data_IF_909677397068
#
_entry.id   IF_909677397068
#
_cell.length_a   1.000
_cell.length_b   1.000
_cell.length_c   1.000
_cell.angle_alpha   90.00
_cell.angle_beta   90.00
_cell.angle_gamma   90.00
#
_symmetry.space_group_name_H-M   'P 1'
#
loop_
_entity.id
_entity.type
_entity.pdbx_description
1 polymer ?
#
# COMPACT_ATOMS: atom_id res chain seq x y z
N UNK A 1 51.20 34.28 -17.21
CA UNK A 1 50.75 33.32 -15.54
C UNK A 1 49.49 34.21 -14.54
N UNK A 2 49.07 33.72 -14.88
CA UNK A 2 47.64 33.81 -13.80
C UNK A 2 47.15 33.10 -13.31
N UNK A 3 47.55 32.23 -12.12
CA UNK A 3 46.58 31.19 -11.56
C UNK A 3 45.53 31.31 -10.75
N UNK A 4 44.64 30.64 -11.06
CA UNK A 4 43.47 30.59 -10.85
C UNK A 4 42.97 30.00 -9.33
N UNK A 5 42.56 30.78 -8.19
CA UNK A 5 42.71 30.32 -6.68
C UNK A 5 41.84 29.26 -6.45
N UNK A 6 42.01 28.15 -5.20
CA UNK A 6 41.75 27.16 -4.83
C UNK A 6 39.70 27.47 -4.98
N UNK A 7 39.48 26.03 -5.53
CA UNK A 7 37.54 26.13 -4.95
C UNK A 7 37.56 25.88 -3.52
N UNK A 8 36.71 26.36 -3.23
CA UNK A 8 36.27 25.73 -1.41
C UNK A 8 34.95 24.80 -2.25
N UNK A 9 34.96 23.86 -0.80
CA UNK A 9 33.89 23.01 -1.04
C UNK A 9 32.85 23.52 -0.67
N UNK A 10 31.57 23.24 -1.71
CA UNK A 10 30.66 24.06 -0.89
C UNK A 10 29.86 23.06 0.18
N UNK A 11 29.84 24.04 1.21
CA UNK A 11 28.85 23.26 2.03
C UNK A 11 27.69 22.72 1.63
N UNK A 12 27.89 21.56 2.42
CA UNK A 12 26.53 20.43 2.46
C UNK A 12 25.38 21.14 3.30
N UNK A 13 24.45 21.25 2.62
CA UNK A 13 23.17 21.93 3.38
C UNK A 13 22.81 20.96 4.69
N UNK A 14 22.13 21.45 5.70
CA UNK A 14 21.70 20.31 6.50
C UNK A 14 20.59 18.96 6.42
N UNK A 15 21.06 17.82 6.95
CA UNK A 15 20.41 16.84 6.49
C UNK A 15 19.33 16.85 7.20
N UNK A 16 17.40 16.88 6.70
CA UNK A 16 16.85 16.78 7.29
C UNK A 16 16.57 15.32 7.55
N UNK A 17 16.63 14.91 8.40
CA UNK A 17 15.86 13.74 9.01
C UNK A 17 14.87 13.62 9.44
N UNK A 18 13.59 12.95 8.57
CA UNK A 18 12.33 13.01 8.81
C UNK A 18 12.14 11.55 9.82
N UNK A 19 11.82 11.67 10.58
CA UNK A 19 11.48 10.52 11.71
C UNK A 19 9.68 10.62 11.75
N UNK A 20 9.41 8.68 11.08
CA UNK A 20 8.17 8.71 10.95
C UNK A 20 7.38 7.87 12.02
N UNK A 21 7.05 8.23 13.02
CA UNK A 21 6.34 7.59 14.26
C UNK A 21 5.10 7.66 13.81
N UNK A 22 4.53 6.13 14.53
CA UNK A 22 3.03 5.88 14.50
C UNK A 22 2.19 6.30 15.38
N UNK A 23 1.31 6.49 15.14
CA UNK A 23 0.42 7.77 15.65
C UNK A 23 -0.21 6.47 17.24
N UNK A 24 -0.85 5.63 16.88
CA UNK A 24 -1.70 4.85 17.86
C UNK A 24 -0.73 3.97 18.39
N UNK A 25 -0.40 4.42 19.82
CA UNK A 25 0.93 3.51 20.46
C UNK A 25 1.70 3.67 20.68
N UNK A 26 1.90 4.55 20.09
CA UNK A 26 3.31 5.49 20.17
C UNK A 26 3.65 6.90 20.78
N UNK A 27 2.81 7.72 19.62
CA UNK A 27 2.36 9.00 20.52
C UNK A 27 1.21 9.43 20.79
N UNK A 28 -0.20 8.20 20.88
CA UNK A 28 -1.08 8.71 21.16
C UNK A 28 -2.04 6.91 22.20
N UNK A 29 -1.86 6.90 23.75
CA UNK A 29 -2.13 5.64 23.98
C UNK A 29 -3.79 5.56 23.50
N UNK A 30 -3.68 4.34 22.63
CA UNK A 30 -5.56 4.12 22.53
C UNK A 30 -6.73 3.75 23.98
N UNK A 31 -5.16 3.47 24.83
CA UNK A 31 -6.27 2.64 25.90
C UNK A 31 -6.76 4.28 26.78
N UNK A 32 -6.33 5.69 26.39
CA UNK A 32 -6.97 6.38 26.88
C UNK A 32 -8.75 6.65 26.29
N UNK A 33 -8.63 6.13 25.68
CA UNK A 33 -10.36 6.15 25.63
C UNK A 33 -11.16 5.41 26.40
N UNK A 34 -10.82 4.72 27.18
CA UNK A 34 -11.25 4.16 28.68
C UNK A 34 -12.13 5.23 29.27
N UNK A 35 -11.27 6.46 29.97
CA UNK A 35 -11.29 7.45 30.72
C UNK A 35 -12.50 8.56 29.71
N UNK A 36 -12.76 8.01 28.61
CA UNK A 36 -13.84 9.05 28.17
C UNK A 36 -15.25 7.67 27.86
N UNK A 37 -15.15 6.71 28.15
CA UNK A 37 -16.11 5.96 28.62
C UNK A 37 -16.60 5.64 29.40
N UNK A 38 -15.56 5.64 30.71
CA UNK A 38 -16.05 5.99 32.16
C UNK A 38 -16.78 7.20 31.95
N UNK A 39 -17.15 8.44 31.41
CA UNK A 39 -18.19 9.13 31.81
C UNK A 39 -19.75 8.42 31.57
N UNK A 40 -19.69 7.57 30.85
CA UNK A 40 -20.89 7.41 30.04
C UNK A 40 -21.62 5.79 30.12
N UNK A 41 -20.02 4.72 31.37
CA UNK A 41 -20.62 3.82 31.82
C UNK A 41 -19.62 3.21 32.43
N UNK A 42 -20.29 2.44 33.73
CA UNK A 42 -19.59 2.08 34.84
C UNK A 42 -17.70 1.41 34.36
N UNK A 43 -17.34 1.88 35.27
CA UNK A 43 -15.47 1.94 35.44
C UNK A 43 -15.00 0.35 34.16
N UNK A 44 -15.70 -1.24 35.45
CA UNK A 44 -14.98 -2.23 34.87
C UNK A 44 -15.54 -2.55 33.12
N UNK A 45 -16.56 -1.68 32.38
CA UNK A 45 -17.86 -2.52 31.89
C UNK A 45 -16.33 -1.42 30.39
N UNK A 46 -16.66 0.00 31.10
CA UNK A 46 -15.39 0.95 29.97
C UNK A 46 -14.46 0.28 29.97
N UNK A 47 -13.15 -0.67 30.62
CA UNK A 47 -11.84 -0.79 30.96
C UNK A 47 -12.27 -2.35 30.00
N UNK A 48 -12.93 -2.95 30.03
CA UNK A 48 -13.58 -4.34 29.15
C UNK A 48 -14.35 -3.76 27.76
N UNK A 49 -14.56 -2.84 27.68
CA UNK A 49 -14.72 -2.06 26.19
C UNK A 49 -13.46 -1.95 25.22
N UNK A 50 -12.72 -1.00 26.80
CA UNK A 50 -11.56 -0.86 25.31
C UNK A 50 -10.42 -1.40 25.27
N UNK A 51 -10.53 -2.65 25.59
CA UNK A 51 -9.47 -4.06 25.48
C UNK A 51 -9.93 -4.84 24.33
N UNK A 52 -11.47 -4.86 24.56
CA UNK A 52 -12.17 -5.31 23.31
C UNK A 52 -12.30 -4.54 22.01
N UNK A 53 -11.97 -3.72 21.83
CA UNK A 53 -11.88 -2.44 21.17
C UNK A 53 -10.63 -2.65 20.44
N UNK A 54 -9.67 -2.27 21.68
CA UNK A 54 -8.42 -2.63 20.89
C UNK A 54 -7.66 -4.18 20.68
N UNK A 55 -8.41 -5.07 20.86
CA UNK A 55 -8.38 -6.45 20.00
C UNK A 55 -8.30 -6.63 19.07
N UNK A 56 -9.57 -6.18 18.84
CA UNK A 56 -10.60 -6.20 17.20
C UNK A 56 -9.61 -5.41 16.47
N UNK A 57 -9.45 -4.15 17.20
CA UNK A 57 -8.64 -3.46 16.03
C UNK A 57 -7.17 -3.97 15.26
N UNK A 58 -6.50 -4.48 16.12
CA UNK A 58 -5.37 -5.80 15.75
C UNK A 58 -6.34 -6.39 15.15
N UNK A 59 -6.93 -7.33 15.27
CA UNK A 59 -7.33 -8.73 14.88
C UNK A 59 -7.38 -7.96 13.28
N UNK A 60 -8.23 -7.09 12.46
CA UNK A 60 -8.60 -6.17 11.79
C UNK A 60 -7.58 -6.06 11.30
N UNK A 61 -5.81 -5.43 11.91
CA UNK A 61 -5.17 -4.91 10.95
C UNK A 61 -4.51 -5.84 10.51
N UNK A 62 -4.37 -7.32 11.03
CA UNK A 62 -3.52 -8.31 10.89
C UNK A 62 -4.22 -9.32 9.72
N UNK A 63 -5.74 -9.30 9.79
CA UNK A 63 -6.56 -9.90 8.65
C UNK A 63 -6.34 -9.18 7.65
N UNK A 64 -6.19 -7.57 7.19
CA UNK A 64 -6.06 -6.93 6.25
C UNK A 64 -5.00 -7.18 5.55
N UNK A 65 -3.84 -7.30 6.40
CA UNK A 65 -2.06 -7.25 5.95
C UNK A 65 -2.35 -9.05 5.41
N UNK A 66 -2.36 -9.81 5.87
CA UNK A 66 -2.87 -11.06 5.60
C UNK A 66 -3.11 -11.12 4.33
N UNK A 67 -4.35 -10.52 4.04
CA UNK A 67 -5.66 -10.49 2.83
C UNK A 67 -4.21 -9.83 1.80
N UNK A 68 -3.85 -8.84 1.98
CA UNK A 68 -2.91 -8.19 1.11
C UNK A 68 -1.89 -8.94 0.72
N UNK A 69 -1.18 -9.35 1.54
CA UNK A 69 -0.36 -10.56 1.31
C UNK A 69 -0.26 -11.83 -0.11
N UNK A 70 -1.13 -12.48 0.50
CA UNK A 70 -1.95 -13.24 -0.42
C UNK A 70 -2.61 -12.97 -1.69
N UNK A 71 -3.05 -11.92 -1.44
CA UNK A 71 -3.33 -11.56 -3.08
C UNK A 71 -2.29 -11.06 -4.12
N UNK A 72 -1.30 -10.19 -3.23
CA UNK A 72 -0.28 -9.67 -4.49
C UNK A 72 0.37 -11.17 -4.42
N UNK A 73 0.84 -12.24 -3.49
CA UNK A 73 1.54 -13.43 -3.80
C UNK A 73 0.88 -13.98 -5.31
N UNK A 74 -0.37 -14.31 -5.02
CA UNK A 74 -1.01 -15.48 -5.79
C UNK A 74 -1.12 -14.56 -7.12
N UNK A 75 -1.52 -13.14 -7.02
CA UNK A 75 -1.61 -12.35 -8.67
C UNK A 75 -0.06 -12.68 -9.51
N UNK A 76 1.20 -12.76 -9.14
CA UNK A 76 2.47 -13.45 -9.09
C UNK A 76 2.48 -14.15 -9.57
N UNK A 77 1.71 -15.80 -9.41
CA UNK A 77 2.08 -16.66 -9.23
C UNK A 77 1.29 -17.22 -10.29
N UNK A 78 0.16 -16.66 -10.46
CA UNK A 78 -1.06 -16.86 -11.76
C UNK A 78 -0.19 -16.04 -12.86
N UNK A 79 0.66 -14.89 -13.06
CA UNK A 79 1.09 -14.37 -14.29
C UNK A 79 1.85 -15.53 -14.31
N UNK A 80 2.99 -15.97 -13.61
CA UNK A 80 3.99 -16.71 -13.68
C UNK A 80 3.34 -17.93 -14.81
N UNK A 81 2.48 -19.03 -13.88
CA UNK A 81 1.51 -20.36 -14.36
C UNK A 81 1.12 -20.00 -15.48
N UNK A 82 0.26 -18.85 -15.72
CA UNK A 82 -0.39 -18.45 -17.43
C UNK A 82 0.53 -18.75 -18.17
N UNK A 83 1.92 -18.04 -17.98
CA UNK A 83 2.95 -18.04 -19.13
C UNK A 83 3.79 -18.95 -19.34
N UNK A 84 3.79 -19.89 -18.13
CA UNK A 84 5.05 -21.15 -18.44
C UNK A 84 3.49 -22.10 -19.05
N UNK A 85 2.29 -22.08 -18.99
CA UNK A 85 1.00 -23.07 -19.19
C UNK A 85 0.97 -22.17 -20.93
N UNK A 86 1.58 -21.55 -21.46
CA UNK A 86 1.02 -20.73 -22.76
C UNK A 86 -0.48 -20.26 -23.09
N UNK A 87 -0.88 -19.85 -21.68
CA UNK A 87 -1.77 -19.34 -21.52
C UNK A 87 -2.22 -17.65 -21.34
N UNK A 88 -2.57 -17.26 -22.20
CA UNK A 88 -2.49 -15.85 -22.14
C UNK A 88 -3.89 -15.11 -21.39
N UNK A 89 -3.97 -14.54 -20.12
CA UNK A 89 -4.90 -13.69 -19.14
C UNK A 89 -4.41 -12.08 -19.38
N UNK A 90 -6.06 -11.64 -19.40
CA UNK A 90 -4.88 -10.00 -18.80
C UNK A 90 -4.94 -9.97 -17.45
N UNK A 91 -4.36 -8.37 -16.91
CA UNK A 91 -3.67 -8.74 -15.76
C UNK A 91 -5.06 -8.03 -15.10
N UNK A 92 -6.13 -7.64 -15.21
CA UNK A 92 -7.62 -7.30 -14.70
C UNK A 92 -7.97 -8.95 -14.26
N UNK A 93 -8.36 -9.93 -15.15
CA UNK A 93 -8.61 -11.23 -14.83
C UNK A 93 -7.34 -11.76 -13.78
N UNK A 94 -6.18 -11.45 -14.37
CA UNK A 94 -5.16 -12.17 -12.70
C UNK A 94 -5.21 -11.62 -12.19
N UNK A 95 -5.81 -10.13 -11.41
CA UNK A 95 -5.64 -9.51 -10.57
C UNK A 95 -7.22 -9.62 -9.50
N UNK A 96 -8.30 -9.74 -10.27
CA UNK A 96 -9.35 -10.58 -10.13
C UNK A 96 -9.34 -11.74 -9.39
N UNK A 97 -8.86 -12.62 -10.23
CA UNK A 97 -8.88 -13.98 -9.55
C UNK A 97 -8.31 -14.56 -8.61
N UNK A 98 -6.81 -14.09 -8.46
CA UNK A 98 -6.12 -13.56 -7.41
C UNK A 98 -6.52 -13.21 -6.11
N UNK A 99 -7.57 -11.79 -5.77
CA UNK A 99 -8.37 -11.25 -4.82
C UNK A 99 -9.42 -12.85 -4.28
N UNK A 100 -10.15 -13.03 -5.04
CA UNK A 100 -11.55 -13.94 -5.27
C UNK A 100 -10.42 -14.96 -4.26
N UNK A 101 -9.20 -15.69 -4.72
CA UNK A 101 -8.37 -16.79 -3.70
C UNK A 101 -8.23 -16.72 -2.30
N UNK A 102 -7.66 -15.24 -2.49
CA UNK A 102 -6.81 -14.68 -1.11
C UNK A 102 -7.84 -14.39 -0.10
N UNK A 103 -9.01 -14.07 -0.80
CA UNK A 103 -10.82 -14.23 0.33
C UNK A 103 -11.04 -14.92 0.85
N UNK A 104 -10.85 -16.12 0.11
CA UNK A 104 -11.09 -17.41 0.73
C UNK A 104 -9.99 -17.86 1.23
N UNK A 105 -8.71 -18.15 0.95
CA UNK A 105 -7.72 -18.41 2.02
C UNK A 105 -7.81 -17.90 3.24
N UNK A 106 -7.77 -16.35 3.23
CA UNK A 106 -8.37 -15.58 4.81
C UNK A 106 -9.34 -15.92 5.37
N UNK A 107 -10.26 -16.31 5.09
CA UNK A 107 -12.15 -16.59 5.06
C UNK A 107 -12.54 -15.54 5.86
N UNK A 108 -12.39 -14.32 4.18
CA UNK A 108 -13.02 -13.15 4.06
C UNK A 108 -14.12 -13.01 3.05
N UNK A 109 -15.06 -12.37 3.63
CA UNK A 109 -16.28 -12.38 2.30
C UNK A 109 -16.20 -10.55 2.23
N UNK A 110 -16.05 -10.57 0.61
CA UNK A 110 -16.59 -9.19 0.24
C UNK A 110 -17.45 -9.25 -0.78
N UNK A 111 -18.72 -8.24 -0.43
CA UNK A 111 -19.53 -8.34 -1.28
C UNK A 111 -19.19 -7.90 -2.62
N UNK A 112 -19.94 -7.61 -4.26
CA UNK A 112 -19.72 -7.58 -5.25
C UNK A 112 -19.25 -6.37 -5.33
N UNK A 113 -20.25 -5.30 -4.68
CA UNK A 113 -19.93 -3.48 -4.45
C UNK A 113 -18.18 -3.31 -3.92
N UNK A 114 -18.18 -3.95 -3.22
CA UNK A 114 -17.10 -4.21 -2.58
C UNK A 114 -15.51 -4.22 -3.65
N UNK A 115 -15.83 -5.62 -3.78
CA UNK A 115 -14.85 -6.21 -4.54
C UNK A 115 -14.19 -5.27 -6.06
N UNK A 116 -15.62 -4.38 -6.66
CA UNK A 116 -15.18 -3.64 -7.77
C UNK A 116 -14.81 -2.17 -6.98
N UNK A 117 -15.15 -2.06 -6.00
CA UNK A 117 -14.23 -0.68 -5.74
C UNK A 117 -12.94 -0.90 -5.42
N UNK A 118 -12.60 -2.28 -4.69
CA UNK A 118 -10.99 -2.38 -4.13
C UNK A 118 -10.21 -2.30 -6.04
N UNK A 119 -11.24 -3.15 -6.98
CA UNK A 119 -10.06 -3.46 -7.84
C UNK A 119 -10.01 -2.18 -8.62
N UNK A 120 -11.45 -1.37 -8.82
CA UNK A 120 -11.38 -0.08 -9.15
C UNK A 120 -9.87 1.14 -8.68
N UNK A 121 -10.08 0.83 -7.00
CA UNK A 121 -8.68 1.10 -6.25
C UNK A 121 -7.12 0.91 -6.63
N UNK A 122 -7.37 -0.08 -7.44
CA UNK A 122 -5.49 -0.88 -7.22
C UNK A 122 -5.43 -0.22 -9.19
N UNK A 123 -6.32 -0.13 -10.07
CA UNK A 123 -6.38 0.50 -11.10
C UNK A 123 -6.04 1.96 -10.81
N UNK A 124 -6.29 2.68 -9.92
CA UNK A 124 -6.20 3.94 -9.60
C UNK A 124 -4.73 4.51 -9.10
N UNK A 125 -3.96 3.14 -8.80
CA UNK A 125 -2.44 3.78 -7.13
C UNK A 125 -1.60 4.79 -8.01
N UNK A 126 -1.70 5.69 -7.02
CA UNK A 126 -0.53 6.58 -7.28
C UNK A 126 1.23 5.86 -7.78
N UNK A 127 1.86 6.47 -8.91
CA UNK A 127 3.26 5.66 -8.82
C UNK A 127 3.62 6.15 -7.77
N UNK A 128 5.11 5.48 -7.35
CA UNK A 128 6.01 5.91 -6.95
C UNK A 128 6.88 7.48 -7.40
N UNK A 129 6.66 8.70 -6.26
CA UNK A 129 7.33 9.56 -6.51
C UNK A 129 8.58 10.14 -7.31
N UNK A 130 9.44 9.03 -7.48
CA UNK A 130 10.73 8.90 -8.02
C UNK A 130 10.54 8.65 -9.77
N UNK A 131 9.13 7.76 -9.88
CA UNK A 131 9.28 7.10 -11.07
C UNK A 131 9.01 8.11 -12.10
N UNK A 132 8.49 9.32 -12.36
CA UNK A 132 8.45 10.10 -13.40
C UNK A 132 9.25 10.96 -13.72
N UNK A 133 10.21 11.33 -12.66
CA UNK A 133 11.61 11.88 -12.65
C UNK A 133 12.65 10.91 -13.21
N UNK A 134 12.28 9.05 -13.06
CA UNK A 134 13.16 8.68 -13.93
C UNK A 134 13.33 7.79 -15.57
N UNK A 135 11.78 7.81 -15.48
CA UNK A 135 11.27 7.68 -16.24
C UNK A 135 11.38 8.89 -17.91
N UNK A 136 11.56 10.14 -16.79
CA UNK A 136 11.92 11.04 -18.19
C UNK A 136 13.87 11.11 -17.85
N UNK A 137 14.74 10.88 -17.19
CA UNK A 137 15.72 10.42 -17.52
C UNK A 137 16.06 9.10 -18.50
N UNK A 138 15.50 8.26 -18.32
CA UNK A 138 15.28 7.03 -19.55
C UNK A 138 15.14 7.68 -20.86
N UNK A 139 14.30 8.21 -21.07
CA UNK A 139 13.81 9.14 -21.87
C UNK A 139 14.50 9.99 -22.82
N UNK A 140 15.42 10.43 -22.11
CA UNK A 140 17.04 11.17 -22.61
C UNK A 140 17.69 10.93 -23.07
N UNK A 141 18.13 9.49 -22.47
CA UNK A 141 19.04 8.42 -22.94
C UNK A 141 18.79 7.85 -24.03
N UNK A 142 17.65 8.19 -24.75
CA UNK A 142 17.73 7.79 -26.04
C UNK A 142 16.56 6.63 -26.08
N UNK A 143 16.39 5.95 -24.91
CA UNK A 143 15.19 4.72 -24.81
C UNK A 143 14.03 5.45 -25.30
N UNK A 144 13.72 5.29 -25.66
CA UNK A 144 11.76 5.70 -26.25
C UNK A 144 11.14 4.73 -25.12
N UNK A 145 10.98 5.60 -23.70
CA UNK A 145 9.62 5.24 -23.29
C UNK A 145 8.51 4.65 -24.14
N UNK A 146 8.25 3.60 -24.92
CA UNK A 146 6.77 3.35 -24.51
C UNK A 146 6.03 3.02 -24.06
N UNK A 147 5.68 3.86 -23.20
CA UNK A 147 4.31 3.77 -22.40
C UNK A 147 2.91 3.65 -23.18
N UNK A 148 2.79 2.17 -23.74
CA UNK A 148 1.27 2.14 -24.24
C UNK A 148 0.52 1.91 -22.76
N UNK A 149 0.19 3.60 -22.77
CA UNK A 149 -0.79 3.62 -21.54
C UNK A 149 -2.05 3.10 -23.06
N UNK A 150 -2.36 2.16 -23.54
CA UNK A 150 -2.90 1.46 -23.90
C UNK A 150 -4.41 1.86 -23.11
N UNK A 151 -5.04 2.85 -22.53
CA UNK A 151 -6.61 2.73 -22.51
C UNK A 151 -7.42 2.48 -23.08
N UNK A 152 -7.66 0.80 -23.03
CA UNK A 152 -8.49 0.20 -23.85
C UNK A 152 -9.62 0.09 -22.55
N UNK A 153 -10.51 1.26 -22.39
CA UNK A 153 -11.93 1.08 -22.31
C UNK A 153 -12.36 1.51 -23.69
N UNK A 154 -13.42 0.75 -24.29
CA UNK A 154 -14.58 0.01 -23.52
C UNK A 154 -14.27 -1.43 -25.17
N UNK A 155 -14.77 -2.94 -23.77
CA UNK A 155 -15.79 -3.02 -23.08
C UNK A 155 -15.74 -3.84 -21.71
#
# INVERSE_FOLDING_TARGET
>A
MVTRPPTQPGAAGPRREVLLFDLYGTLVDPLAISAQLERVLPHDDAQRLARAWRAKQLEYSFRLTRLARAWRAKQLEYSFRLTVMQRYQDFGWVTEHSLEFALLECALTMSASERTEALARYDALDPFPDVIPGLEVLAAAGTRPSSSRTAARPW
#
